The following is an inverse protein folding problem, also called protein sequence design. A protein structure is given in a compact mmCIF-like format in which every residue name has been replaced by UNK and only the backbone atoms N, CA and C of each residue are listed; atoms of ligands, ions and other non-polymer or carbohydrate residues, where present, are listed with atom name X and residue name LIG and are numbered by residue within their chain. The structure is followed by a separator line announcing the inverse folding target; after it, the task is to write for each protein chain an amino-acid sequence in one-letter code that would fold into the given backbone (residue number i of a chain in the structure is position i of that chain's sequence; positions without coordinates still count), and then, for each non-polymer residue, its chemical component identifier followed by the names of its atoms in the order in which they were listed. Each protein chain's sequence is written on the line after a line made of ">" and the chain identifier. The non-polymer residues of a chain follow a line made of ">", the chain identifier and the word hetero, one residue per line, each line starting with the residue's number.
data_IF_385187665005
#
_entry.id   IF_385187665005
#
_cell.length_a   1.000
_cell.length_b   1.000
_cell.length_c   1.000
_cell.angle_alpha   90.00
_cell.angle_beta   90.00
_cell.angle_gamma   90.00
#
_symmetry.space_group_name_H-M   'P 1'
#
loop_
_entity.id
_entity.type
_entity.pdbx_description
1 polymer ?
#
# COMPACT_ATOMS: atom_id res chain seq x y z
N UNK A 1 -16.27 11.14 -14.79
CA UNK A 1 -14.60 10.61 -14.97
C UNK A 1 -14.57 9.51 -16.09
N UNK A 2 -13.81 9.69 -16.58
CA UNK A 2 -13.18 8.39 -17.63
C UNK A 2 -13.04 7.18 -16.97
N UNK A 3 -13.04 5.79 -17.96
CA UNK A 3 -12.93 4.76 -17.18
C UNK A 3 -11.60 4.92 -17.20
N UNK A 4 -10.64 5.04 -18.07
CA UNK A 4 -9.28 5.03 -18.33
C UNK A 4 -8.59 6.18 -16.99
N UNK A 5 -9.07 7.43 -16.89
CA UNK A 5 -8.81 7.76 -15.88
C UNK A 5 -8.92 7.51 -14.05
N UNK A 6 -9.74 7.08 -14.28
CA UNK A 6 -10.32 5.96 -13.19
C UNK A 6 -9.31 4.67 -12.81
N UNK A 7 -9.22 4.05 -14.09
CA UNK A 7 -8.03 3.13 -13.86
C UNK A 7 -6.15 3.67 -13.35
N UNK A 8 -6.14 4.95 -14.16
CA UNK A 8 -4.59 5.64 -13.42
C UNK A 8 -4.88 6.09 -12.55
N UNK A 9 -5.95 6.29 -11.52
CA UNK A 9 -6.27 6.69 -10.12
C UNK A 9 -6.18 5.33 -9.20
N UNK A 10 -6.89 4.20 -9.86
CA UNK A 10 -6.18 3.11 -8.92
C UNK A 10 -5.05 2.73 -8.74
N UNK A 11 -4.52 2.75 -10.20
CA UNK A 11 -2.90 2.36 -10.33
C UNK A 11 -2.15 3.12 -9.41
N UNK A 12 -2.18 4.50 -9.33
CA UNK A 12 -1.97 5.75 -7.93
C UNK A 12 -1.97 5.30 -7.00
N UNK A 13 -2.98 5.01 -6.52
CA UNK A 13 -3.23 4.62 -4.99
C UNK A 13 -2.57 3.26 -4.46
N UNK A 14 -2.34 2.28 -5.47
CA UNK A 14 -1.97 1.09 -4.84
C UNK A 14 -0.34 1.26 -4.83
N UNK A 15 0.24 1.93 -5.81
CA UNK A 15 1.75 2.93 -5.76
C UNK A 15 2.14 3.14 -4.65
N UNK A 16 1.13 4.24 -4.29
CA UNK A 16 0.95 4.64 -3.18
C UNK A 16 0.79 4.16 -1.60
N UNK A 17 0.15 3.39 -1.48
CA UNK A 17 -0.30 2.43 -0.70
C UNK A 17 1.17 1.58 -0.41
N UNK A 18 1.41 0.92 -1.21
CA UNK A 18 2.85 0.24 -1.58
C UNK A 18 4.15 1.17 -0.64
N UNK A 19 4.00 2.51 -1.46
CA UNK A 19 5.77 3.13 -1.29
C UNK A 19 5.53 3.87 0.45
N UNK A 20 3.87 4.11 1.00
CA UNK A 20 4.00 4.47 2.43
C UNK A 20 4.41 3.07 3.19
N UNK A 21 4.03 1.96 3.04
CA UNK A 21 4.32 0.61 3.93
C UNK A 21 6.24 0.59 3.68
N UNK A 22 6.50 0.93 2.66
CA UNK A 22 7.89 -0.05 2.94
C UNK A 22 8.58 1.59 3.28
N UNK A 23 8.03 3.06 3.24
CA UNK A 23 8.50 4.07 3.80
C UNK A 23 9.08 3.76 5.65
N UNK A 24 7.41 3.54 5.87
CA UNK A 24 7.32 3.05 7.20
C UNK A 24 8.34 1.87 7.49
N UNK A 25 8.61 1.09 6.88
CA UNK A 25 9.49 0.34 6.97
C UNK A 25 11.53 0.43 6.79
N UNK A 26 11.04 1.66 5.78
CA UNK A 26 12.53 2.51 6.12
C UNK A 26 13.08 3.39 7.25
N UNK A 27 11.58 3.82 7.39
CA UNK A 27 12.14 4.67 8.69
C UNK A 27 12.22 3.69 10.01
N UNK A 28 11.69 2.71 10.48
CA UNK A 28 12.13 1.38 11.38
C UNK A 28 13.76 1.15 11.28
N UNK A 29 13.99 0.97 9.73
CA UNK A 29 15.75 0.56 9.27
C UNK A 29 16.37 1.85 10.11
N UNK A 30 16.14 2.86 9.83
CA UNK A 30 16.35 4.40 10.44
C UNK A 30 16.92 4.45 11.71
N UNK A 31 15.53 3.50 12.59
CA UNK A 31 15.96 3.34 14.13
C UNK A 31 16.66 2.10 14.68
N UNK A 32 17.65 1.85 13.56
CA UNK A 32 18.48 0.17 13.45
C UNK A 32 17.88 -1.03 13.80
N UNK A 33 16.59 -1.19 13.42
CA UNK A 33 15.65 -1.98 13.78
C UNK A 33 15.48 -3.28 12.54
N UNK A 34 15.35 -4.29 12.77
CA UNK A 34 15.21 -5.49 11.52
C UNK A 34 16.35 -5.53 9.74
N UNK A 35 17.36 -5.13 10.39
CA UNK A 35 18.72 -5.22 9.56
C UNK A 35 18.85 -6.59 9.02
N UNK A 36 18.76 -7.42 10.56
CA UNK A 36 18.96 -8.83 10.11
C UNK A 36 18.41 -9.39 8.22
N UNK A 37 19.16 -10.39 7.93
CA UNK A 37 18.59 -10.77 6.79
C UNK A 37 17.24 -11.73 6.97
N UNK A 38 17.42 -12.17 7.34
CA UNK A 38 15.42 -12.92 7.91
C UNK A 38 14.39 -11.54 8.20
N UNK A 39 14.30 -10.64 9.08
CA UNK A 39 14.37 -10.05 9.45
C UNK A 39 13.81 -8.96 8.07
N UNK A 40 14.43 -8.68 7.27
CA UNK A 40 14.27 -7.93 6.09
C UNK A 40 13.58 -8.73 5.18
N UNK A 41 13.58 -9.66 5.16
CA UNK A 41 12.79 -10.63 4.37
C UNK A 41 11.35 -10.84 4.80
N UNK A 42 10.85 -11.09 5.84
CA UNK A 42 9.89 -10.65 6.78
C UNK A 42 9.08 -10.12 6.61
N UNK A 43 9.51 -8.55 6.89
CA UNK A 43 9.51 -7.40 6.71
C UNK A 43 9.01 -6.64 5.53
N UNK A 44 9.38 -6.96 4.59
CA UNK A 44 9.28 -7.44 3.19
C UNK A 44 7.94 -7.45 2.99
N UNK A 45 7.24 -8.81 3.51
CA UNK A 45 6.37 -10.05 3.62
C UNK A 45 5.11 -9.29 3.75
N UNK A 46 5.86 -8.68 4.95
CA UNK A 46 4.63 -7.97 6.34
C UNK A 46 4.32 -6.47 5.44
N UNK A 47 5.18 -5.69 4.39
CA UNK A 47 4.72 -4.60 3.83
C UNK A 47 3.68 -5.12 2.36
N UNK A 48 4.23 -6.30 1.90
CA UNK A 48 3.22 -6.80 0.88
C UNK A 48 2.41 -6.77 0.90
N UNK A 49 1.77 -7.65 2.06
CA UNK A 49 0.23 -7.83 2.66
C UNK A 49 -0.36 -6.81 3.10
N UNK A 50 0.05 -5.92 3.71
CA UNK A 50 -0.64 -4.75 4.67
C UNK A 50 -0.86 -3.50 3.36
N UNK A 51 -0.10 -3.13 2.30
CA UNK A 51 -0.07 -2.11 0.99
C UNK A 51 -1.20 -2.90 0.02
N UNK A 52 -1.52 -4.43 0.03
CA UNK A 52 -2.35 -4.46 -0.65
C UNK A 52 -3.59 -4.65 0.24
N UNK A 53 -3.79 -5.03 1.69
CA UNK A 53 -5.23 -5.15 2.36
C UNK A 53 -5.54 -3.27 2.24
N UNK A 54 -4.27 -2.55 2.50
CA UNK A 54 -5.09 -1.00 2.49
C UNK A 54 -4.68 -0.50 0.95
N UNK A 55 -4.39 -0.68 0.00
CA UNK A 55 -5.09 -0.45 -1.46
C UNK A 55 -6.82 -1.21 -1.70
N UNK A 56 -6.57 -2.42 -1.35
CA UNK A 56 -8.40 -2.84 -1.65
C UNK A 56 -8.77 -2.21 -0.52
N UNK A 57 -9.02 -1.94 0.11
CA UNK A 57 -9.44 -0.67 1.39
C UNK A 57 -10.21 0.68 0.83
N UNK A 58 -9.00 0.91 0.26
CA UNK A 58 -8.81 2.84 -0.28
C UNK A 58 -9.32 2.35 -1.50
N UNK A 59 -9.06 1.90 -2.58
CA UNK A 59 -9.62 1.34 -4.35
C UNK A 59 -11.26 1.10 -3.85
N UNK A 60 -11.85 0.84 -2.97
CA UNK A 60 -13.34 0.27 -2.36
C UNK A 60 -13.73 1.66 -1.97
N UNK A 61 -13.15 2.11 -0.71
CA UNK A 61 -13.80 3.15 -0.45
C UNK A 61 -13.80 4.36 -1.53
N UNK A 62 -12.85 4.21 -2.19
CA UNK A 62 -12.87 6.09 -3.58
C UNK A 62 -13.66 5.47 -4.19
N UNK A 63 -14.03 4.21 -4.78
CA UNK A 63 -15.29 3.80 -6.00
C UNK A 63 -16.48 3.33 -5.58
N UNK A 64 -16.25 2.59 -4.78
CA UNK A 64 -17.69 1.85 -4.16
C UNK A 64 -18.41 2.58 -3.04
N UNK A 65 -17.99 2.69 -2.12
CA UNK A 65 -18.33 3.57 -0.40
C UNK A 65 -19.68 4.70 -0.61
N UNK A 66 -19.46 5.17 -1.75
CA UNK A 66 -20.56 6.12 -1.59
C UNK A 66 -21.87 5.88 -3.04
N UNK A 67 -21.66 5.17 -3.78
CA UNK A 67 -23.18 4.61 -4.43
C UNK A 67 -24.15 3.87 -4.07
N UNK A 68 -25.47 5.02 -4.30
CA UNK A 68 -26.36 4.53 -3.59
C UNK A 68 -26.53 3.21 -4.52
N UNK A 69 -27.45 2.06 -4.21
CA UNK A 69 -27.62 1.01 -4.94
C UNK A 69 -28.87 0.77 -5.47
#
# INVERSE_FOLDING_TARGET
>A
GSGFGKLLLAGWLIAFCYHLCNGLRHLNWDLGRGLEKVEARRSATVVVVVSAALALAVVYAAFFAGVPR
#
